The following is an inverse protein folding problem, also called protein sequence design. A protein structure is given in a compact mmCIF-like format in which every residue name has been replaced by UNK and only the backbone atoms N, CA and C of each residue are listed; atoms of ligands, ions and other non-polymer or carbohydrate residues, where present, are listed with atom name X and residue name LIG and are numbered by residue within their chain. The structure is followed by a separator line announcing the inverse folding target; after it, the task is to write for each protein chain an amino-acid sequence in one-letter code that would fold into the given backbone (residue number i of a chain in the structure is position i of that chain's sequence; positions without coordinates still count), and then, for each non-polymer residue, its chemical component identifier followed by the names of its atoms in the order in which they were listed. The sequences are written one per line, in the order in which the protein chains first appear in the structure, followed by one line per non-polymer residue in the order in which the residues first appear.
data_IF_921848186679
#
_entry.id   IF_921848186679
#
_cell.length_a   1.000
_cell.length_b   1.000
_cell.length_c   1.000
_cell.angle_alpha   90.00
_cell.angle_beta   90.00
_cell.angle_gamma   90.00
#
_symmetry.space_group_name_H-M   'P 1'
#
loop_
_entity.id
_entity.type
_entity.pdbx_description
1 polymer ?
#
# COMPACT_ATOMS: atom_id res chain seq x y z
N UNK A 1 -41.36 -3.23 6.90
CA UNK A 1 -40.50 -2.37 6.48
C UNK A 1 -39.12 -2.29 7.45
N UNK A 2 -38.80 -3.03 8.54
CA UNK A 2 -38.08 -3.17 8.98
C UNK A 2 -37.14 -4.40 8.78
N UNK A 3 -37.69 -5.56 8.27
CA UNK A 3 -36.72 -6.83 7.32
C UNK A 3 -36.35 -6.73 6.37
N UNK A 4 -37.09 -5.81 5.45
CA UNK A 4 -36.50 -5.58 3.97
C UNK A 4 -35.40 -4.84 3.99
N UNK A 5 -34.76 -3.42 5.07
CA UNK A 5 -33.58 -2.91 5.18
C UNK A 5 -32.63 -3.56 5.69
N UNK A 6 -32.71 -4.61 6.67
CA UNK A 6 -31.85 -5.60 7.20
C UNK A 6 -31.12 -6.52 5.91
N UNK A 7 -32.03 -7.24 4.96
CA UNK A 7 -31.75 -7.97 4.53
C UNK A 7 -31.14 -6.87 2.95
N UNK A 8 -31.13 -5.81 2.69
CA UNK A 8 -30.35 -4.85 1.99
C UNK A 8 -29.27 -4.82 2.59
N UNK A 9 -29.30 -4.17 3.86
CA UNK A 9 -27.66 -3.91 4.45
C UNK A 9 -26.98 -5.30 4.30
N UNK A 10 -27.50 -6.06 4.51
CA UNK A 10 -26.50 -7.43 4.79
C UNK A 10 -26.20 -7.72 3.47
N UNK A 11 -27.00 -7.87 2.30
CA UNK A 11 -26.55 -8.16 1.27
C UNK A 11 -25.47 -6.88 0.56
N UNK A 12 -25.91 -5.40 0.52
CA UNK A 12 -24.75 -4.76 0.61
C UNK A 12 -23.24 -4.57 1.27
N UNK A 13 -23.62 -5.05 2.56
CA UNK A 13 -22.20 -5.45 3.35
C UNK A 13 -21.39 -6.72 2.43
N UNK A 14 -22.40 -7.78 2.42
CA UNK A 14 -21.57 -9.04 1.44
C UNK A 14 -21.25 -8.31 0.45
N UNK A 15 -21.80 -7.84 -0.57
CA UNK A 15 -21.06 -7.76 -1.94
C UNK A 15 -19.88 -6.73 -1.50
N UNK A 16 -19.93 -5.68 -0.75
CA UNK A 16 -18.75 -5.04 -0.34
C UNK A 16 -17.60 -6.04 -0.01
N UNK A 17 -17.65 -6.60 0.61
CA UNK A 17 -16.51 -7.99 1.24
C UNK A 17 -15.93 -8.53 0.31
N UNK A 18 -17.09 -8.92 -0.57
CA UNK A 18 -16.49 -9.60 -1.87
C UNK A 18 -15.90 -9.19 -3.28
N UNK A 19 -16.09 -7.66 -3.82
CA UNK A 19 -15.86 -6.66 -4.14
C UNK A 19 -14.46 -6.57 -3.94
N UNK A 20 -13.73 -6.36 -2.81
CA UNK A 20 -12.46 -6.74 -1.82
C UNK A 20 -12.10 -7.84 -2.08
N UNK A 21 -12.25 -8.36 -1.50
CA UNK A 21 -12.00 -9.69 -1.12
C UNK A 21 -11.63 -10.46 -2.44
N UNK A 22 -12.27 -10.47 -2.93
CA UNK A 22 -12.04 -11.77 -4.60
C UNK A 22 -10.85 -11.16 -4.99
N UNK A 23 -10.51 -9.93 -5.50
CA UNK A 23 -8.83 -9.86 -6.27
C UNK A 23 -7.90 -9.39 -5.58
N UNK A 24 -7.92 -9.46 -3.80
CA UNK A 24 -6.54 -10.08 -3.08
C UNK A 24 -6.35 -11.13 -2.61
N UNK A 25 -7.69 -11.73 -2.01
CA UNK A 25 -7.08 -13.17 -1.76
C UNK A 25 -6.48 -14.23 -3.41
N UNK A 26 -6.99 -13.66 -4.59
CA UNK A 26 -6.77 -14.45 -6.01
C UNK A 26 -5.32 -13.83 -5.50
N UNK A 27 -4.78 -12.70 -5.80
CA UNK A 27 -3.39 -12.52 -5.93
C UNK A 27 -2.43 -13.31 -4.79
N UNK A 28 -2.82 -13.78 -3.62
CA UNK A 28 -2.06 -14.68 -2.53
C UNK A 28 -2.09 -16.32 -3.38
N UNK A 29 -2.63 -16.74 -4.06
CA UNK A 29 -2.69 -18.29 -4.47
C UNK A 29 -1.42 -19.28 -5.46
N UNK A 30 -0.52 -19.59 -5.06
CA UNK A 30 0.24 -20.01 -6.50
C UNK A 30 -0.64 -20.63 -7.05
N UNK A 31 -0.06 -20.58 -9.31
CA UNK A 31 -0.48 -21.57 -9.72
C UNK A 31 -0.03 -22.61 -10.25
N UNK A 32 -0.45 -23.36 -10.92
CA UNK A 32 0.28 -24.89 -11.45
C UNK A 32 1.38 -24.52 -12.18
N UNK A 33 2.54 -24.37 -12.23
CA UNK A 33 3.49 -25.17 -13.11
C UNK A 33 3.82 -24.65 -14.72
N UNK A 34 3.00 -23.40 -14.97
CA UNK A 34 3.47 -23.59 -16.59
C UNK A 34 4.30 -21.71 -16.55
N UNK A 35 4.50 -21.19 -15.97
CA UNK A 35 5.36 -19.75 -16.79
C UNK A 35 7.01 -20.54 -16.11
N UNK A 36 7.53 -21.01 -16.65
CA UNK A 36 9.61 -20.69 -16.62
C UNK A 36 9.97 -19.58 -16.53
N UNK A 37 11.10 -19.24 -15.88
CA UNK A 37 12.00 -18.19 -15.50
C UNK A 37 11.00 -17.22 -14.81
N UNK A 38 11.97 -16.52 -13.83
CA UNK A 38 11.91 -15.75 -12.69
C UNK A 38 10.66 -15.53 -11.82
N UNK A 39 11.20 -15.26 -10.24
CA UNK A 39 10.10 -15.38 -9.50
C UNK A 39 8.73 -14.90 -9.85
N UNK A 40 8.44 -14.30 -10.56
CA UNK A 40 7.29 -13.78 -10.88
C UNK A 40 5.64 -14.08 -10.52
N UNK A 41 5.09 -15.51 -10.10
CA UNK A 41 4.29 -15.50 -10.29
C UNK A 41 3.46 -16.09 -8.83
N UNK A 42 4.19 -15.23 -7.84
CA UNK A 42 2.91 -15.75 -6.67
C UNK A 42 2.09 -14.46 -5.92
N UNK A 43 2.76 -13.49 -6.28
CA UNK A 43 1.98 -12.50 -5.92
C UNK A 43 1.14 -11.15 -7.56
N UNK A 44 0.56 -12.10 -8.21
CA UNK A 44 -0.15 -11.55 -9.61
C UNK A 44 -0.23 -12.02 -10.47
N UNK A 45 -0.61 -13.62 -10.69
CA UNK A 45 -1.05 -14.69 -11.66
C UNK A 45 -2.71 -14.08 -11.43
N UNK A 46 -3.33 -14.05 -10.86
CA UNK A 46 -4.47 -14.56 -10.57
C UNK A 46 -5.55 -12.98 -10.11
N UNK A 47 -5.31 -11.97 -10.11
CA UNK A 47 -5.37 -10.81 -10.59
C UNK A 47 -6.06 -10.71 -11.69
N UNK A 48 -4.98 -11.17 -12.50
CA UNK A 48 -5.19 -10.92 -13.86
C UNK A 48 -6.45 -12.54 -14.48
N UNK A 49 -6.63 -13.21 -13.90
CA UNK A 49 -7.50 -14.20 -14.21
C UNK A 49 -8.76 -13.78 -13.87
N UNK A 50 -9.26 -13.21 -13.08
CA UNK A 50 -10.27 -12.51 -12.48
C UNK A 50 -10.52 -11.31 -13.61
N UNK A 51 -9.76 -10.49 -13.97
CA UNK A 51 -10.43 -9.71 -15.21
C UNK A 51 -11.19 -10.97 -16.53
N UNK A 52 -12.37 -10.45 -16.18
CA UNK A 52 -13.78 -11.30 -17.47
C UNK A 52 -12.79 -11.30 -18.32
N UNK A 53 -12.98 -12.55 -19.32
CA UNK A 53 -12.28 -12.42 -20.56
C UNK A 53 -13.29 -11.47 -21.18
N UNK A 54 -12.34 -10.97 -21.75
CA UNK A 54 -12.71 -10.05 -23.05
C UNK A 54 -13.94 -9.57 -23.35
N UNK A 55 -15.18 -8.87 -23.04
CA UNK A 55 -16.29 -8.95 -23.48
C UNK A 55 -16.01 -8.17 -24.67
N UNK A 56 -17.07 -8.55 -25.57
CA UNK A 56 -17.28 -8.03 -26.89
C UNK A 56 -18.24 -6.70 -26.52
N UNK A 57 -17.30 -5.44 -26.37
CA UNK A 57 -18.07 -4.46 -25.67
C UNK A 57 -18.17 -3.80 -24.54
N UNK A 58 -17.66 -2.47 -24.31
CA UNK A 58 -17.23 -1.99 -23.34
C UNK A 58 -18.01 -2.15 -21.72
N UNK A 59 -17.66 -2.73 -20.78
CA UNK A 59 -18.60 -3.03 -19.71
C UNK A 59 -18.74 -1.68 -18.99
N UNK A 60 -20.50 -1.36 -18.34
CA UNK A 60 -20.71 -0.64 -18.09
C UNK A 60 -19.51 0.10 -16.95
N UNK A 61 -19.66 1.15 -16.95
CA UNK A 61 -18.49 1.86 -15.70
C UNK A 61 -18.86 1.26 -14.36
N UNK A 62 -18.01 0.77 -13.49
CA UNK A 62 -18.07 0.20 -12.11
C UNK A 62 -18.71 1.47 -11.35
N UNK A 63 -19.58 0.94 -10.44
CA UNK A 63 -20.21 1.70 -9.45
C UNK A 63 -19.15 2.95 -9.01
N UNK A 64 -19.44 4.02 -9.14
CA UNK A 64 -18.76 5.02 -8.16
C UNK A 64 -18.38 5.49 -7.09
N UNK A 65 -16.86 4.99 -6.82
CA UNK A 65 -16.50 4.79 -5.79
C UNK A 65 -16.51 3.37 -5.30
N UNK A 66 -16.00 2.56 -5.92
CA UNK A 66 -15.29 0.89 -5.92
C UNK A 66 -14.03 1.26 -5.77
N UNK A 67 -13.62 0.14 -4.57
CA UNK A 67 -12.23 0.21 -4.84
C UNK A 67 -11.47 -0.61 -5.76
N UNK A 68 -10.43 0.65 -6.16
CA UNK A 68 -9.42 0.24 -7.25
C UNK A 68 -8.02 -0.43 -6.53
N UNK A 69 -7.73 -1.63 -7.13
CA UNK A 69 -6.47 -2.29 -6.96
C UNK A 69 -5.92 -2.51 -8.48
N UNK A 70 -4.64 -2.04 -8.12
CA UNK A 70 -3.73 -2.07 -9.28
C UNK A 70 -2.58 -2.90 -8.64
N UNK A 71 -2.25 -3.73 -9.77
CA UNK A 71 -1.35 -4.72 -10.04
C UNK A 71 -0.40 -4.28 -11.07
N UNK A 72 0.94 -3.93 -10.91
CA UNK A 72 2.25 -3.74 -11.92
C UNK A 72 3.37 -4.69 -12.11
N UNK A 73 3.47 -4.83 -13.42
CA UNK A 73 4.73 -5.32 -13.48
C UNK A 73 6.00 -4.65 -14.52
N UNK A 74 6.78 -4.44 -13.89
CA UNK A 74 7.41 -3.32 -14.47
C UNK A 74 9.16 -3.75 -14.68
N UNK A 75 9.57 -4.13 -16.19
CA UNK A 75 10.99 -4.47 -16.01
C UNK A 75 11.61 -3.26 -17.37
N UNK A 76 13.07 -2.88 -17.20
CA UNK A 76 13.61 -2.18 -17.82
C UNK A 76 15.16 -1.94 -16.94
N UNK A 77 16.02 -0.18 -17.86
CA UNK A 77 16.83 0.09 -17.24
C UNK A 77 16.99 0.74 -16.42
N UNK A 78 17.36 0.85 -15.40
CA UNK A 78 17.25 1.84 -14.05
C UNK A 78 18.28 3.03 -14.51
N UNK A 79 17.95 4.36 -15.14
CA UNK A 79 19.01 5.29 -15.95
C UNK A 79 19.94 5.64 -14.73
N UNK A 80 21.00 6.12 -14.78
CA UNK A 80 22.05 6.41 -13.97
C UNK A 80 21.79 6.93 -12.72
N UNK A 81 21.33 8.42 -13.26
CA UNK A 81 20.40 9.27 -12.11
C UNK A 81 19.94 8.21 -10.65
N UNK A 82 18.46 7.61 -11.43
CA UNK A 82 18.39 6.58 -10.54
C UNK A 82 19.37 5.45 -9.77
N UNK A 83 19.88 5.28 -9.96
CA UNK A 83 20.67 4.31 -9.60
C UNK A 83 22.02 5.33 -8.68
N UNK A 84 22.33 6.23 -9.02
CA UNK A 84 22.81 7.31 -7.76
C UNK A 84 22.19 7.44 -6.97
N UNK A 85 20.64 8.00 -6.84
CA UNK A 85 20.16 8.00 -5.98
C UNK A 85 19.80 6.79 -4.41
N UNK A 86 19.81 5.37 -5.19
CA UNK A 86 20.35 4.29 -4.83
C UNK A 86 21.03 4.52 -4.14
N UNK A 87 22.61 4.48 -4.96
CA UNK A 87 23.71 3.99 -4.05
C UNK A 87 23.76 5.19 -3.21
N UNK A 88 23.26 6.85 -2.98
CA UNK A 88 23.29 7.37 -2.05
C UNK A 88 22.48 6.71 -0.93
N UNK A 89 21.96 6.00 -0.76
CA UNK A 89 20.51 5.23 0.13
C UNK A 89 21.80 4.15 0.79
N UNK A 90 22.93 3.61 0.61
CA UNK A 90 23.94 2.81 0.70
C UNK A 90 23.60 1.52 -0.07
N UNK A 91 23.02 1.03 -0.89
CA UNK A 91 22.83 0.29 -2.16
C UNK A 91 24.38 0.26 -2.89
N UNK A 92 25.81 -0.32 -2.32
CA UNK A 92 26.65 -0.62 -3.25
C UNK A 92 26.31 -1.29 -4.57
N UNK A 93 26.03 -0.46 -5.88
CA UNK A 93 25.28 -1.20 -7.28
C UNK A 93 26.53 -0.70 -8.27
N UNK A 94 27.29 -1.91 -8.95
CA UNK A 94 27.85 -1.28 -9.95
C UNK A 94 27.36 -1.48 -11.52
N UNK A 95 27.53 -0.48 -12.31
CA UNK A 95 27.17 -0.35 -13.75
C UNK A 95 28.31 -1.11 -15.15
N UNK A 96 27.34 -2.60 -15.26
CA UNK A 96 28.08 -2.84 -15.97
C UNK A 96 29.47 -2.15 -17.23
N UNK A 97 30.42 -2.20 -17.27
CA UNK A 97 31.25 -1.63 -18.47
C UNK A 97 30.85 -1.48 -19.42
N UNK A 98 30.41 -0.50 -20.47
CA UNK A 98 29.85 -0.74 -21.76
C UNK A 98 28.17 -0.67 -21.77
N UNK A 99 27.54 -0.72 -20.47
CA UNK A 99 25.94 -0.76 -20.11
C UNK A 99 25.31 0.40 -20.30
N UNK A 100 24.39 0.91 -20.62
CA UNK A 100 23.54 2.02 -20.34
C UNK A 100 23.02 2.44 -18.73
N UNK A 101 23.09 1.60 -17.83
CA UNK A 101 22.20 1.43 -16.72
C UNK A 101 22.40 -0.01 -16.07
N UNK A 102 21.41 -0.11 -15.29
CA UNK A 102 21.27 -1.13 -14.38
C UNK A 102 19.93 -1.59 -14.84
N UNK A 103 20.09 -3.14 -15.36
CA UNK A 103 18.27 -3.85 -15.47
C UNK A 103 18.07 -3.90 -14.37
N UNK A 104 16.49 -3.17 -14.09
CA UNK A 104 15.84 -4.07 -12.97
C UNK A 104 14.41 -4.61 -13.39
N UNK A 105 13.88 -5.12 -12.50
CA UNK A 105 12.70 -5.77 -12.31
C UNK A 105 11.44 -5.62 -10.76
N UNK A 106 10.35 -5.14 -11.26
CA UNK A 106 10.15 -4.75 -10.11
C UNK A 106 8.16 -5.27 -10.51
N UNK A 107 7.75 -5.89 -9.24
CA UNK A 107 6.79 -6.40 -9.08
C UNK A 107 5.61 -5.91 -7.98
N UNK A 108 4.68 -5.63 -8.22
CA UNK A 108 4.10 -5.24 -6.51
C UNK A 108 2.15 -5.15 -7.28
N UNK A 109 1.64 -5.63 -5.98
CA UNK A 109 0.38 -5.18 -5.85
C UNK A 109 -0.13 -3.71 -5.02
N UNK A 110 -0.36 -2.56 -5.40
CA UNK A 110 -0.71 -1.49 -4.89
C UNK A 110 -2.24 -1.53 -4.60
N UNK A 111 -3.29 -0.79 -3.85
CA UNK A 111 -4.34 -0.72 -3.54
C UNK A 111 -4.69 0.66 -2.56
N UNK A 112 -5.59 1.25 -3.03
CA UNK A 112 -6.22 2.42 -1.84
C UNK A 112 -7.63 2.74 -2.39
N UNK A 113 -8.23 2.32 -1.01
CA UNK A 113 -9.79 2.07 -0.97
C UNK A 113 -10.26 3.73 -0.38
N UNK A 114 -11.14 4.60 -0.87
CA UNK A 114 -11.85 5.66 -0.52
C UNK A 114 -13.45 5.55 -0.37
N UNK A 115 -13.54 4.47 0.84
CA UNK A 115 -14.92 5.06 1.02
C UNK A 115 -15.70 6.14 1.08
N UNK A 116 -16.84 5.85 0.08
CA UNK A 116 -18.12 6.97 0.43
C UNK A 116 -18.33 7.92 1.96
N UNK A 117 -18.62 6.37 2.91
CA UNK A 117 -19.19 6.80 3.98
C UNK A 117 -17.94 7.89 4.86
N UNK A 118 -17.92 8.90 5.42
CA UNK A 118 -17.17 9.43 6.20
C UNK A 118 -16.72 8.77 7.43
N UNK A 119 -17.80 7.76 8.14
CA UNK A 119 -17.55 6.95 8.95
C UNK A 119 -16.01 5.92 8.60
N UNK A 120 -16.64 5.44 7.91
CA UNK A 120 -15.82 4.59 6.62
C UNK A 120 -14.17 4.48 6.94
N UNK A 121 -13.19 4.15 7.19
CA UNK A 121 -11.83 4.97 6.82
C UNK A 121 -11.32 4.71 5.48
N UNK A 122 -10.69 5.65 5.23
CA UNK A 122 -9.79 5.34 4.07
C UNK A 122 -8.35 3.97 4.20
N UNK A 123 -8.19 3.43 3.52
CA UNK A 123 -7.29 1.93 3.39
C UNK A 123 -5.99 2.00 2.44
N UNK A 124 -4.84 1.63 2.55
CA UNK A 124 -3.99 1.71 1.79
C UNK A 124 -3.08 0.44 1.87
N UNK A 125 -2.81 -0.38 1.17
CA UNK A 125 -1.61 -1.46 0.69
C UNK A 125 -0.91 -1.63 -0.34
N UNK A 126 0.46 -1.68 -0.21
CA UNK A 126 1.34 -2.01 -1.08
C UNK A 126 2.43 -3.00 -1.12
N UNK A 127 2.61 -4.20 -1.64
CA UNK A 127 3.18 -5.14 -1.69
C UNK A 127 4.35 -5.13 -2.93
N UNK A 128 5.14 -5.14 -2.71
CA UNK A 128 6.22 -5.15 -3.85
C UNK A 128 7.67 -5.63 -3.55
N UNK A 129 8.17 -6.38 -4.85
CA UNK A 129 9.45 -7.11 -5.26
C UNK A 129 10.30 -5.82 -5.60
N UNK A 130 11.83 -5.71 -5.27
CA UNK A 130 12.55 -5.25 -6.37
C UNK A 130 13.76 -6.03 -6.84
N UNK A 131 14.03 -6.55 -7.61
CA UNK A 131 15.42 -6.89 -8.14
C UNK A 131 15.81 -5.86 -9.12
N UNK A 132 17.60 -5.65 -9.11
CA UNK A 132 18.69 -4.97 -9.49
C UNK A 132 19.55 -6.13 -9.84
N UNK A 133 20.17 -6.04 -11.73
CA UNK A 133 21.10 -6.40 -12.04
C UNK A 133 22.46 -5.47 -11.78
N UNK A 134 23.47 -6.25 -11.22
CA UNK A 134 24.78 -5.57 -11.30
C UNK A 134 26.03 -6.27 -11.51
N UNK A 135 26.87 -5.50 -11.15
CA UNK A 135 28.39 -5.74 -11.87
C UNK A 135 29.37 -6.22 -10.49
N UNK A 136 30.17 -7.04 -10.39
CA UNK A 136 30.69 -7.44 -9.45
C UNK A 136 32.23 -6.70 -10.16
N UNK A 137 33.01 -5.86 -10.24
CA UNK A 137 34.37 -5.67 -10.63
C UNK A 137 35.29 -6.45 -10.20
N UNK A 138 35.60 -6.97 -9.40
CA UNK A 138 36.29 -8.09 -8.58
C UNK A 138 36.34 -9.09 -9.10
N UNK A 139 34.78 -10.02 -8.85
CA UNK A 139 35.00 -11.25 -9.91
C UNK A 139 34.34 -11.33 -11.12
N UNK A 140 34.21 -9.99 -11.81
CA UNK A 140 33.94 -10.00 -13.40
C UNK A 140 32.85 -10.85 -13.67
N UNK A 141 31.90 -10.62 -12.81
CA UNK A 141 30.30 -11.29 -13.41
C UNK A 141 29.64 -10.55 -12.45
N UNK A 142 28.41 -11.03 -13.04
CA UNK A 142 26.34 -9.91 -12.62
C UNK A 142 26.37 -11.12 -11.43
N UNK A 143 25.38 -9.75 -10.46
CA UNK A 143 25.10 -10.38 -9.26
C UNK A 143 23.40 -10.29 -9.56
N UNK A 144 22.75 -9.83 -8.88
CA UNK A 144 21.62 -10.02 -8.42
C UNK A 144 21.24 -9.18 -6.90
N UNK A 145 20.66 -8.19 -6.42
CA UNK A 145 20.18 -7.89 -5.21
C UNK A 145 19.06 -7.26 -5.36
N UNK A 146 17.99 -7.94 -4.63
CA UNK A 146 16.95 -8.00 -4.21
C UNK A 146 16.44 -7.58 -3.30
N UNK A 147 15.51 -7.06 -2.75
CA UNK A 147 14.35 -6.48 -1.61
C UNK A 147 13.13 -6.69 -1.73
N UNK A 148 12.50 -6.92 -0.35
CA UNK A 148 10.83 -6.45 -0.77
C UNK A 148 10.61 -5.15 0.09
N UNK A 149 9.55 -4.18 0.05
CA UNK A 149 8.86 -3.33 0.01
C UNK A 149 7.85 -3.33 0.73
N UNK A 150 6.74 -2.57 1.61
CA UNK A 150 5.42 -2.84 1.22
C UNK A 150 5.06 -1.94 2.61
N UNK A 151 3.58 -2.11 2.89
CA UNK A 151 2.87 -1.89 4.09
C UNK A 151 0.99 -2.05 4.16
N UNK A 152 0.94 -2.00 5.04
CA UNK A 152 -0.75 -1.63 5.54
C UNK A 152 -0.95 -0.52 6.18
N UNK A 153 -1.71 0.47 5.98
CA UNK A 153 -2.09 1.91 6.55
C UNK A 153 -3.49 2.10 6.53
N UNK A 154 -3.98 2.86 7.86
CA UNK A 154 -5.38 2.89 7.89
C UNK A 154 -5.53 4.95 8.20
N UNK A 155 -6.41 5.03 7.42
CA UNK A 155 -6.75 6.46 7.46
C UNK A 155 -8.19 7.05 7.95
N UNK A 156 -8.61 6.75 8.80
CA UNK A 156 -9.76 7.66 8.99
C UNK A 156 -10.37 8.86 9.22
N UNK A 157 -10.87 9.20 9.00
CA UNK A 157 -11.68 11.07 9.37
C UNK A 157 -12.30 11.07 10.77
N UNK A 158 -12.61 9.88 11.46
CA UNK A 158 -12.97 9.85 12.93
C UNK A 158 -12.23 9.04 13.81
N UNK A 159 -11.87 9.26 14.67
CA UNK A 159 -10.88 8.57 15.39
C UNK A 159 -12.48 7.12 15.90
N UNK A 160 -12.23 5.88 15.58
CA UNK A 160 -12.79 4.73 16.08
C UNK A 160 -11.38 4.15 17.11
N UNK A 161 -11.62 3.42 18.28
CA UNK A 161 -10.24 3.23 18.96
C UNK A 161 -10.23 1.64 19.08
N UNK A 162 -11.57 0.87 18.95
CA UNK A 162 -11.67 -0.25 18.65
C UNK A 162 -11.04 -0.54 17.34
N UNK A 163 -11.69 -0.09 16.03
CA UNK A 163 -11.02 0.08 14.86
C UNK A 163 -9.83 0.17 14.50
N UNK A 164 -8.91 0.95 15.40
CA UNK A 164 -7.44 1.14 15.50
C UNK A 164 -6.81 0.06 15.86
N UNK A 165 -7.54 -0.26 16.84
CA UNK A 165 -6.74 -1.64 17.70
C UNK A 165 -6.64 -2.90 16.78
N UNK A 166 -8.08 -3.43 16.55
CA UNK A 166 -8.33 -4.36 15.67
C UNK A 166 -7.62 -4.39 14.29
N UNK A 167 -7.14 -3.02 13.63
CA UNK A 167 -6.32 -3.29 12.57
C UNK A 167 -5.35 -3.31 12.44
N UNK A 168 -4.61 -3.00 13.82
CA UNK A 168 -3.24 -2.93 14.38
C UNK A 168 -2.72 -4.09 14.53
N UNK A 169 -4.03 -4.73 15.84
CA UNK A 169 -3.28 -6.15 16.39
C UNK A 169 -3.57 -7.11 15.44
N UNK A 170 -4.30 -7.09 14.60
CA UNK A 170 -4.23 -8.10 12.75
C UNK A 170 -2.77 -7.97 12.33
N UNK A 171 -2.78 -6.99 12.26
CA UNK A 171 -0.84 -6.80 11.18
C UNK A 171 -0.37 -6.95 12.15
N UNK A 172 -0.15 -6.49 13.77
CA UNK A 172 1.41 -7.30 14.45
C UNK A 172 1.20 -8.77 14.70
N UNK A 173 -0.19 -9.45 14.69
CA UNK A 173 -0.20 -11.11 14.73
C UNK A 173 0.21 -11.57 13.42
N UNK A 174 0.42 -11.26 12.19
CA UNK A 174 0.93 -11.00 10.90
C UNK A 174 2.70 -11.20 11.44
N UNK A 175 2.91 -10.08 11.29
CA UNK A 175 4.18 -9.73 11.85
C UNK A 175 4.91 -10.57 13.08
N UNK A 176 4.26 -11.19 14.45
CA UNK A 176 4.35 -12.14 15.16
C UNK A 176 5.09 -13.19 14.76
N UNK A 177 4.67 -13.93 13.66
CA UNK A 177 4.85 -14.85 12.83
C UNK A 177 6.30 -15.38 12.57
N UNK A 178 7.00 -14.05 12.43
CA UNK A 178 8.43 -13.35 11.46
C UNK A 178 9.01 -13.34 12.61
N UNK A 179 9.09 -12.56 13.61
CA UNK A 179 9.84 -11.50 14.42
C UNK A 179 8.58 -10.62 15.60
N UNK A 180 9.15 -10.78 16.48
CA UNK A 180 8.42 -10.16 17.38
C UNK A 180 9.13 -8.66 17.48
N UNK A 181 9.89 -7.74 17.10
CA UNK A 181 10.63 -7.12 16.83
C UNK A 181 10.01 -6.35 15.37
N UNK A 182 9.28 -7.42 14.31
CA UNK A 182 9.34 -6.44 13.06
C UNK A 182 7.61 -5.49 12.99
N UNK A 183 6.85 -5.71 14.16
CA UNK A 183 5.70 -4.90 14.46
C UNK A 183 5.99 -3.40 14.61
N UNK A 184 6.93 -3.72 15.63
CA UNK A 184 7.55 -2.67 16.52
C UNK A 184 7.77 -1.82 15.90
N UNK A 185 9.19 -2.05 14.88
CA UNK A 185 9.91 -1.31 13.87
C UNK A 185 9.04 -0.64 12.75
N UNK A 186 8.03 -1.75 12.22
CA UNK A 186 7.44 -1.29 10.69
C UNK A 186 6.20 -0.36 10.80
N UNK A 187 6.00 -0.44 12.41
CA UNK A 187 4.79 0.39 13.16
C UNK A 187 5.60 1.86 12.78
N UNK A 188 6.81 2.49 13.89
CA UNK A 188 7.30 3.18 13.91
C UNK A 188 8.32 3.95 12.64
N UNK A 189 8.37 3.01 11.57
CA UNK A 189 8.54 3.59 10.09
C UNK A 189 7.35 3.97 9.85
N UNK A 190 6.09 3.39 10.18
CA UNK A 190 5.05 3.49 9.25
C UNK A 190 4.40 5.24 9.44
N UNK A 191 4.42 5.56 11.04
CA UNK A 191 4.72 6.85 11.46
C UNK A 191 5.39 8.03 10.76
N UNK A 192 6.67 7.62 10.64
CA UNK A 192 7.55 8.50 10.38
C UNK A 192 7.37 8.92 8.92
N UNK A 193 6.71 7.95 7.83
CA UNK A 193 6.77 7.61 6.81
C UNK A 193 5.53 8.65 6.20
N UNK A 194 4.55 8.35 6.79
CA UNK A 194 3.22 8.71 6.53
C UNK A 194 3.13 10.20 6.63
N UNK A 195 4.03 11.16 7.34
CA UNK A 195 3.82 12.48 7.81
C UNK A 195 3.73 13.77 7.03
N UNK A 196 2.91 14.36 6.48
CA UNK A 196 2.88 15.68 6.42
C UNK A 196 3.46 17.07 7.31
N UNK A 197 4.80 16.82 6.89
CA UNK A 197 6.08 17.68 7.72
C UNK A 197 5.67 19.37 7.07
N UNK A 198 5.05 19.79 6.27
CA UNK A 198 4.70 21.19 5.85
C UNK A 198 3.07 21.26 6.80
N UNK A 199 2.71 20.39 7.86
CA UNK A 199 1.57 20.95 8.74
C UNK A 199 2.18 20.74 10.26
N UNK A 200 3.50 21.03 10.38
CA UNK A 200 4.19 21.03 11.64
C UNK A 200 3.35 22.61 12.75
N UNK A 201 3.11 22.10 13.52
CA UNK A 201 2.63 23.35 14.62
C UNK A 201 3.67 23.41 15.45
N UNK A 202 4.10 24.37 15.85
CA UNK A 202 5.00 24.64 16.78
C UNK A 202 4.59 23.51 18.81
N UNK A 203 5.54 22.65 18.21
CA UNK A 203 5.81 21.17 18.87
C UNK A 203 5.49 20.19 18.93
N UNK A 204 5.40 20.06 17.15
CA UNK A 204 5.06 18.88 16.54
C UNK A 204 5.98 18.84 15.68
N UNK A 205 6.09 17.51 14.72
CA UNK A 205 6.67 16.95 13.86
C UNK A 205 6.20 17.10 12.67
N UNK A 206 4.65 17.55 12.13
CA UNK A 206 3.30 17.23 11.95
C UNK A 206 2.55 16.60 11.90
N UNK A 207 1.64 16.22 10.49
CA UNK A 207 0.62 15.74 11.05
C UNK A 207 0.41 14.40 9.94
N UNK A 208 0.53 13.42 10.50
CA UNK A 208 0.41 12.04 10.06
C UNK A 208 -1.04 12.27 9.46
N UNK A 209 -0.94 10.86 7.77
CA UNK A 209 -1.92 11.12 6.97
C UNK A 209 -3.19 10.30 7.56
N UNK A 210 -3.10 9.19 8.79
CA UNK A 210 -3.98 8.28 9.00
C UNK A 210 -3.60 7.94 10.34
N UNK A 211 -3.74 6.61 11.20
CA UNK A 211 -3.27 6.35 12.43
C UNK A 211 -2.29 5.23 12.08
N UNK A 212 -1.82 5.19 11.08
CA UNK A 212 -1.25 4.06 10.54
C UNK A 212 -0.90 2.50 10.25
N UNK A 213 -0.06 2.02 10.97
CA UNK A 213 -0.46 0.56 10.19
C UNK A 213 1.31 0.03 10.16
N UNK A 214 1.43 -0.45 9.21
CA UNK A 214 3.07 -1.09 8.99
C UNK A 214 3.82 -0.84 7.85
N UNK A 215 5.15 0.05 7.65
CA UNK A 215 5.39 0.02 6.51
C UNK A 215 6.95 -0.61 6.46
N UNK A 216 7.27 -1.07 5.32
CA UNK A 216 9.03 -1.75 5.27
C UNK A 216 9.33 -1.30 3.93
N UNK A 217 10.75 -1.04 3.90
CA UNK A 217 11.28 -0.88 2.56
C UNK A 217 12.77 -1.89 3.00
N UNK A 218 13.54 -1.75 1.77
CA UNK A 218 14.84 -2.44 1.66
C UNK A 218 14.49 -4.19 2.69
N UNK A 219 13.57 -4.60 2.35
CA UNK A 219 13.23 -5.64 3.91
C UNK A 219 13.86 -7.07 2.79
N UNK A 220 14.70 -7.99 3.54
CA UNK A 220 15.68 -8.90 3.07
C UNK A 220 16.34 -8.97 1.81
N UNK A 221 16.67 -7.86 1.82
CA UNK A 221 18.36 -7.02 1.12
C UNK A 221 19.22 -8.16 1.35
N UNK A 222 19.44 -8.84 -0.07
CA UNK A 222 19.99 -9.62 -0.89
C UNK A 222 21.08 -9.71 -1.85
N UNK A 223 22.27 -9.90 -2.09
CA UNK A 223 23.07 -10.09 -2.96
C UNK A 223 23.38 -11.43 -2.51
N UNK A 224 23.87 -11.51 -4.61
CA UNK A 224 24.27 -12.84 -4.70
C UNK A 224 24.94 -12.61 -6.86
N UNK A 225 25.22 -14.32 -6.79
CA UNK A 225 25.43 -14.02 -8.36
C UNK A 225 24.30 -14.23 -9.18
N UNK A 226 24.35 -13.92 -9.85
CA UNK A 226 23.21 -13.83 -11.19
C UNK A 226 22.71 -15.33 -11.11
N UNK A 227 23.34 -16.01 -11.38
CA UNK A 227 23.47 -17.83 -11.06
C UNK A 227 22.72 -18.56 -10.20
N UNK A 228 23.51 -18.03 -8.72
CA UNK A 228 22.36 -18.60 -8.14
C UNK A 228 21.47 -17.89 -7.80
N UNK A 229 20.86 -16.52 -8.11
CA UNK A 229 19.95 -15.89 -8.18
C UNK A 229 18.65 -16.79 -9.01
N UNK A 230 19.16 -17.36 -10.32
CA UNK A 230 18.33 -18.20 -11.22
C UNK A 230 17.71 -19.52 -10.61
N UNK A 231 18.87 -20.17 -10.31
CA UNK A 231 18.70 -21.49 -9.36
C UNK A 231 18.26 -21.24 -7.86
N UNK A 232 17.85 -19.94 -7.59
CA UNK A 232 17.00 -20.54 -6.57
C UNK A 232 15.78 -19.71 -6.97
N UNK A 233 15.25 -19.24 -8.23
CA UNK A 233 14.06 -18.57 -8.42
C UNK A 233 13.20 -20.19 -8.61
N UNK A 234 14.01 -21.25 -8.64
CA UNK A 234 13.01 -22.68 -8.44
C UNK A 234 12.88 -23.12 -6.93
N UNK A 235 13.57 -22.72 -5.44
CA UNK A 235 13.34 -22.99 -4.76
C UNK A 235 11.82 -22.62 -3.35
N UNK A 236 11.93 -21.54 -4.27
CA UNK A 236 11.03 -20.69 -3.05
C UNK A 236 11.54 -19.26 -2.74
N UNK A 237 10.22 -18.76 -2.42
CA UNK A 237 11.03 -17.07 -2.09
C UNK A 237 11.50 -17.15 -0.48
N UNK A 238 11.80 -17.71 0.20
CA UNK A 238 12.49 -17.68 1.30
C UNK A 238 11.73 -16.62 2.56
N UNK A 239 12.73 -16.90 3.84
CA UNK A 239 11.57 -16.17 4.99
C UNK A 239 11.20 -15.00 4.75
N UNK A 240 11.81 -14.17 3.83
CA UNK A 240 11.21 -12.41 3.60
C UNK A 240 10.08 -12.64 2.87
N UNK A 241 10.05 -13.62 1.88
CA UNK A 241 8.70 -13.83 1.06
C UNK A 241 7.52 -14.04 1.75
N UNK A 242 7.95 -15.36 2.71
CA UNK A 242 6.75 -15.72 3.44
C UNK A 242 6.27 -14.74 4.52
N UNK A 243 6.81 -13.84 4.85
CA UNK A 243 6.34 -12.34 5.48
C UNK A 243 5.71 -11.31 5.01
N UNK A 244 6.33 -11.39 3.69
CA UNK A 244 5.30 -10.42 2.47
C UNK A 244 3.79 -11.07 2.62
N UNK A 245 4.27 -11.96 2.47
CA UNK A 245 2.62 -12.90 1.68
C UNK A 245 1.96 -12.93 2.96
N UNK A 246 2.15 -13.25 4.35
CA UNK A 246 1.16 -13.40 5.45
C UNK A 246 0.62 -11.50 5.73
N UNK A 247 1.86 -10.28 5.97
CA UNK A 247 1.37 -9.32 5.69
C UNK A 247 0.28 -9.14 4.66
N UNK A 248 0.47 -9.27 3.50
CA UNK A 248 -0.38 -9.22 2.12
C UNK A 248 -1.73 -9.66 2.78
N UNK A 249 -1.93 -10.86 3.46
CA UNK A 249 -3.03 -11.76 3.38
C UNK A 249 -3.55 -11.49 4.79
N UNK A 250 -2.92 -10.50 5.86
CA UNK A 250 -3.74 -9.39 6.84
C UNK A 250 -4.52 -8.85 6.79
N UNK A 251 -3.87 -8.07 5.34
CA UNK A 251 -4.53 -6.44 5.31
C UNK A 251 -6.59 -6.96 5.18
N UNK A 252 -6.97 -7.90 4.55
CA UNK A 252 -8.17 -8.37 4.31
C UNK A 252 -9.01 -8.50 5.48
N UNK A 253 -8.38 -8.83 6.54
CA UNK A 253 -9.12 -9.37 7.89
C UNK A 253 -8.57 -7.84 8.74
N UNK A 254 -8.15 -7.21 8.76
CA UNK A 254 -7.29 -5.86 9.33
C UNK A 254 -8.43 -5.24 8.66
N UNK A 255 -8.83 -4.74 7.30
CA UNK A 255 -9.51 -3.75 6.91
C UNK A 255 -10.92 -4.19 6.66
N UNK A 256 -11.39 -5.29 6.28
CA UNK A 256 -12.91 -5.30 5.92
C UNK A 256 -13.88 -5.15 7.31
N UNK A 257 -13.60 -5.98 8.21
CA UNK A 257 -14.48 -5.86 9.29
C UNK A 257 -14.98 -4.16 9.81
N UNK A 258 -13.72 -3.59 9.62
CA UNK A 258 -13.79 -2.37 9.69
C UNK A 258 -14.51 -1.46 9.08
N UNK A 259 -14.11 -2.08 7.54
CA UNK A 259 -15.43 -1.53 6.50
C UNK A 259 -17.05 -1.89 6.49
N UNK A 260 -17.12 -2.68 7.07
CA UNK A 260 -18.46 -3.03 7.09
C UNK A 260 -19.05 -2.81 8.12
N UNK A 261 -18.67 -2.58 9.13
CA UNK A 261 -19.08 -1.81 10.74
C UNK A 261 -19.65 -0.17 9.94
N UNK A 262 -18.76 0.41 9.32
CA UNK A 262 -19.16 1.81 9.07
C UNK A 262 -19.51 2.33 8.20
N UNK A 263 -19.71 0.91 7.10
CA UNK A 263 -20.29 1.39 5.83
C UNK A 263 -21.55 2.34 5.22
N UNK A 264 -22.02 1.80 6.05
CA UNK A 264 -23.58 1.95 5.91
C UNK A 264 -24.09 3.08 7.59
N UNK A 265 -23.31 3.54 8.20
CA UNK A 265 -23.97 4.40 9.20
C UNK A 265 -24.39 5.99 8.84
N UNK A 266 -25.18 6.30 9.31
CA UNK A 266 -25.51 7.59 9.37
C UNK A 266 -24.59 9.06 9.27
N UNK A 267 -24.25 10.19 8.32
CA UNK A 267 -23.75 10.70 8.75
C UNK A 267 -24.36 12.05 8.35
N UNK A 268 -23.42 13.82 8.30
CA UNK A 268 -24.45 14.74 8.02
C UNK A 268 -22.68 15.36 6.93
N UNK A 269 -23.70 16.53 6.03
CA UNK A 269 -23.18 17.72 5.61
C UNK A 269 -21.65 17.47 6.26
N UNK A 270 -21.77 18.17 7.57
CA UNK A 270 -20.67 18.75 8.17
C UNK A 270 -19.59 17.30 8.24
N UNK A 271 -20.09 15.41 8.55
CA UNK A 271 -19.02 14.77 8.71
C UNK A 271 -18.33 14.45 7.21
N UNK A 272 -19.46 14.89 6.27
CA UNK A 272 -19.09 14.87 4.99
C UNK A 272 -18.26 16.14 4.76
N UNK A 273 -18.05 17.24 5.13
CA UNK A 273 -16.95 17.94 4.94
C UNK A 273 -15.77 17.94 5.23
N UNK A 274 -15.91 17.23 6.85
CA UNK A 274 -14.41 17.04 7.33
C UNK A 274 -13.62 15.95 6.40
N UNK A 275 -14.70 14.88 6.19
CA UNK A 275 -14.18 13.94 5.49
C UNK A 275 -13.40 14.38 4.50
N UNK A 276 -13.55 15.45 3.20
CA UNK A 276 -13.11 15.86 2.35
C UNK A 276 -11.89 16.94 2.65
N UNK A 277 -12.07 17.63 4.01
CA UNK A 277 -10.53 18.03 4.59
C UNK A 277 -9.73 17.02 4.74
N UNK A 278 -9.91 15.58 5.42
CA UNK A 278 -8.85 14.93 5.73
C UNK A 278 -8.25 14.23 4.67
N UNK A 279 -9.10 14.18 3.20
CA UNK A 279 -8.87 13.41 1.83
C UNK A 279 -8.17 14.82 1.69
N UNK A 280 -7.86 15.92 1.32
CA UNK A 280 -6.77 16.67 1.16
C UNK A 280 -5.81 16.88 1.64
N UNK A 281 -5.57 16.01 3.24
CA UNK A 281 -4.62 15.85 3.86
C UNK A 281 -3.68 14.54 2.70
N UNK A 282 -4.34 13.90 2.82
CA UNK A 282 -4.46 12.57 1.66
C UNK A 282 -3.59 12.50 0.25
N UNK A 283 -4.20 13.59 -0.47
CA UNK A 283 -3.53 14.64 -1.52
C UNK A 283 -2.65 15.20 -1.51
N UNK A 284 -2.41 16.07 -0.08
CA UNK A 284 -0.95 16.55 -0.33
C UNK A 284 -0.01 15.48 0.20
N UNK A 285 -0.44 14.86 0.80
CA UNK A 285 1.18 13.25 1.17
C UNK A 285 1.74 12.84 -0.34
N UNK A 286 0.33 12.52 -0.57
CA UNK A 286 0.72 11.73 -2.38
C UNK A 286 1.42 12.65 -3.41
N UNK A 287 1.50 13.82 -3.25
CA UNK A 287 2.00 14.64 -4.20
C UNK A 287 3.28 15.38 -3.92
N UNK A 288 3.26 16.04 -2.35
CA UNK A 288 4.34 16.66 -1.89
C UNK A 288 5.64 15.48 -1.31
N UNK A 289 5.05 14.74 -1.02
CA UNK A 289 5.92 13.41 -0.10
C UNK A 289 6.17 12.12 -0.41
N UNK A 290 5.10 11.15 -1.35
CA UNK A 290 5.81 9.98 -1.41
C UNK A 290 6.25 10.01 -2.44
N UNK A 291 7.11 8.87 -1.96
CA UNK A 291 8.08 8.89 -3.33
C UNK A 291 7.86 7.99 -4.32
N UNK A 292 7.08 6.72 -3.65
CA UNK A 292 6.36 5.60 -4.88
C UNK A 292 5.51 7.12 -6.23
N UNK A 293 4.68 8.30 -5.79
CA UNK A 293 4.09 8.70 -6.74
C UNK A 293 4.87 9.98 -7.27
N UNK A 294 6.12 10.34 -6.90
CA UNK A 294 7.22 11.02 -7.35
C UNK A 294 7.79 10.28 -8.03
N UNK A 295 8.43 9.07 -7.76
CA UNK A 295 9.57 8.41 -9.03
C UNK A 295 7.93 8.16 -10.33
N UNK A 296 7.43 7.55 -9.87
CA UNK A 296 6.52 7.18 -11.15
C UNK A 296 6.48 7.93 -12.39
N UNK A 297 6.21 9.41 -11.95
CA UNK A 297 5.83 10.77 -12.39
C UNK A 297 6.94 11.07 -13.13
N UNK A 298 8.09 10.84 -12.60
CA UNK A 298 9.72 11.05 -13.07
C UNK A 298 10.22 9.70 -14.27
N UNK A 299 9.33 8.82 -13.77
CA UNK A 299 9.80 7.76 -14.64
C UNK A 299 9.15 7.65 -16.11
N UNK A 300 9.83 8.27 -17.38
CA UNK A 300 9.08 7.92 -18.71
C UNK A 300 8.49 7.01 -19.05
N UNK A 301 7.47 7.22 -19.66
CA UNK A 301 6.60 5.65 -19.80
C UNK A 301 5.89 5.05 -19.00
N UNK A 302 5.64 5.97 -17.83
CA UNK A 302 5.05 5.45 -16.95
C UNK A 302 3.39 5.53 -16.89
N UNK A 303 2.62 4.90 -16.63
CA UNK A 303 1.40 4.91 -16.74
C UNK A 303 0.56 5.85 -15.55
N UNK A 304 0.76 6.89 -16.51
CA UNK A 304 0.21 8.07 -15.29
C UNK A 304 -1.48 8.09 -14.28
N UNK A 305 -2.33 7.03 -15.01
CA UNK A 305 -3.50 6.49 -14.37
C UNK A 305 -3.35 5.83 -13.07
N UNK A 306 -2.14 4.71 -13.59
CA UNK A 306 -1.76 3.85 -12.10
C UNK A 306 -1.55 4.42 -11.03
N UNK A 307 -0.33 5.49 -11.52
CA UNK A 307 0.13 6.04 -10.34
C UNK A 307 -0.86 7.09 -9.81
N UNK A 308 -2.13 8.00 -10.08
CA UNK A 308 -2.65 9.12 -9.73
C UNK A 308 -4.33 8.19 -8.99
N UNK A 309 -4.84 6.83 -9.62
CA UNK A 309 -5.08 5.80 -8.82
C UNK A 309 -5.75 6.33 -7.47
N UNK A 310 -4.19 6.59 -6.73
CA UNK A 310 -5.00 6.83 -5.19
C UNK A 310 -4.96 8.21 -4.69
N UNK A 311 -5.45 8.68 -5.34
CA UNK A 311 -6.22 10.51 -5.60
C UNK A 311 -7.68 10.07 -4.90
N UNK A 312 -8.31 10.50 -4.05
CA UNK A 312 -9.81 10.40 -4.15
C UNK A 312 -10.47 11.14 -5.26
N UNK A 313 -11.55 10.78 -5.57
CA UNK A 313 -12.64 11.06 -6.79
C UNK A 313 -12.98 13.09 -6.24
N UNK A 314 -13.01 12.83 -4.78
CA UNK A 314 -13.05 14.51 -4.43
C UNK A 314 -12.09 14.69 -3.07
N UNK A 315 -11.81 15.65 -3.15
CA UNK A 315 -11.21 16.67 -1.37
C UNK A 315 -11.09 18.18 -1.56
N UNK A 316 -11.10 18.79 -0.47
CA UNK A 316 -11.52 20.17 0.18
C UNK A 316 -10.32 20.71 0.62
N UNK A 317 -9.81 21.78 0.23
CA UNK A 317 -9.20 23.06 0.95
C UNK A 317 -10.06 23.93 1.14
N UNK A 318 -10.01 24.44 2.68
CA UNK A 318 -10.27 25.55 3.39
C UNK A 318 -9.32 26.49 4.05
N UNK A 319 -9.66 27.88 3.86
CA UNK A 319 -8.52 28.74 4.09
C UNK A 319 -8.94 29.06 5.72
N UNK A 320 -7.81 28.76 6.55
CA UNK A 320 -8.27 28.57 8.18
C UNK A 320 -9.07 27.72 8.33
N UNK A 321 -9.64 26.68 7.92
CA UNK A 321 -10.73 25.78 8.55
C UNK A 321 -10.19 25.71 10.09
N UNK A 322 -11.88 25.80 10.75
CA UNK A 322 -11.82 25.28 11.72
C UNK A 322 -11.79 24.27 12.42
N UNK A 323 -10.78 23.81 12.89
CA UNK A 323 -10.45 22.56 13.85
C UNK A 323 -11.66 21.67 14.80
N UNK A 324 -12.26 20.48 14.51
CA UNK A 324 -13.22 20.25 14.97
C UNK A 324 -12.68 20.08 16.75
N UNK A 325 -13.89 19.94 17.42
CA UNK A 325 -13.67 20.05 19.01
C UNK A 325 -13.04 19.07 19.65
N UNK A 326 -12.25 19.45 19.99
CA UNK A 326 -11.20 18.14 21.45
C UNK A 326 -11.49 16.95 21.30
N UNK A 327 -12.75 17.27 22.46
CA UNK A 327 -13.33 15.97 22.89
C UNK A 327 -13.96 15.35 21.54
N UNK A 328 -14.14 15.80 20.15
CA UNK A 328 -15.18 15.31 19.26
C UNK A 328 -14.49 14.07 19.05
N UNK A 329 -14.53 12.96 18.13
CA UNK A 329 -14.10 11.89 17.53
C UNK A 329 -13.25 12.42 16.02
N UNK A 330 -13.55 13.64 15.64
CA UNK A 330 -12.39 14.37 14.72
C UNK A 330 -11.18 14.74 15.61
N UNK A 331 -11.53 15.32 16.58
CA UNK A 331 -10.36 16.20 17.61
C UNK A 331 -9.66 15.38 17.87
N UNK A 332 -9.80 14.29 18.53
CA UNK A 332 -8.92 12.82 19.12
C UNK A 332 -8.43 12.55 18.02
N UNK A 333 -8.85 12.32 17.17
CA UNK A 333 -8.15 11.73 15.64
C UNK A 333 -7.11 12.95 15.50
N UNK A 334 -7.63 14.25 15.89
CA UNK A 334 -6.04 14.89 14.75
C UNK A 334 -5.21 14.84 16.00
N UNK A 335 -5.47 14.64 17.28
CA UNK A 335 -4.12 14.38 18.49
C UNK A 335 -3.22 13.45 18.05
N UNK A 336 -4.13 12.18 17.89
CA UNK A 336 -3.48 11.33 17.78
C UNK A 336 -2.44 11.02 16.10
N UNK A 337 -2.68 12.00 14.97
CA UNK A 337 -2.51 12.43 13.93
C UNK A 337 -1.10 13.12 14.09
N UNK A 338 -1.31 13.77 15.28
CA UNK A 338 0.16 14.88 15.87
C UNK A 338 1.32 14.08 16.26
N UNK A 339 0.31 12.95 17.29
CA UNK A 339 1.10 12.56 18.23
C UNK A 339 0.43 11.15 18.32
N UNK A 340 1.23 10.09 16.98
CA UNK A 340 1.32 8.57 16.90
C UNK A 340 1.08 8.51 18.13
N UNK A 341 0.14 7.26 18.85
CA UNK A 341 -0.23 6.26 19.52
C UNK A 341 0.34 4.68 19.59
N UNK A 342 0.53 3.91 20.50
CA UNK A 342 0.08 2.66 20.43
C UNK A 342 -1.21 1.86 19.97
N UNK A 343 -0.95 1.19 19.55
CA UNK A 343 -2.65 0.43 19.48
C UNK A 343 -2.58 -0.69 19.66
N UNK A 344 -1.38 -1.75 19.31
CA UNK A 344 -1.07 -3.16 19.71
C UNK A 344 0.04 -3.39 20.53
#
# INVERSE_FOLDING_TARGET
MRHARLVGAFARRAAVAAAVAVPITAACEPEPAQLRATQAPVLCASAAAAAPAKPAFPPPAPPVGAPDVNVSIVRGVLPAAAARQMRARGKDMTVRPGADGLPFYAVGVSLVLHPRNPKAPTAHANFRMFEVRDWDPVEGCERARWWYGGGSDLTPSFLDEDDARHFHSTLKAACDKHGSELYPEFKRWCDEYFNNTHRALPGDDGERRGIGGIFYDDFGDTVMSAKEAEERSEEGGGKAFDFVCDAGRAFLPAYIPVLVRHVDEPFTEEDKRWQQLRRGRYVEFNLVHDRGTKFGLHTPGSRIESILVSLPETARWEYQAEDPPKDSAAGRLLEALRRPREWA
#
